data_IF_221047709962
#
_entry.id   IF_221047709962
#
_cell.length_a   1.000
_cell.length_b   1.000
_cell.length_c   1.000
_cell.angle_alpha   90.00
_cell.angle_beta   90.00
_cell.angle_gamma   90.00
#
_symmetry.space_group_name_H-M   'P 1'
#
loop_
_entity.id
_entity.type
_entity.pdbx_description
1 polymer ?
#
# COMPACT_ATOMS: atom_id res chain seq x y z
N UNK A 1 -9.82 -0.82 15.48
CA UNK A 1 -8.31 -1.14 14.42
C UNK A 1 -7.46 0.15 14.36
N UNK A 2 -6.94 0.59 14.90
CA UNK A 2 -5.58 1.39 14.32
C UNK A 2 -5.21 1.52 13.38
N UNK A 3 -4.92 2.52 12.25
CA UNK A 3 -4.47 2.52 10.82
C UNK A 3 -3.76 3.66 10.39
N UNK A 4 -2.78 3.71 10.24
CA UNK A 4 -2.43 4.81 9.73
C UNK A 4 -2.53 5.06 7.59
N UNK A 5 -2.70 6.56 7.82
CA UNK A 5 -3.26 7.12 6.63
C UNK A 5 -2.36 8.13 6.46
N UNK A 6 -2.93 8.20 4.49
CA UNK A 6 -1.69 9.27 4.00
C UNK A 6 -1.85 10.71 4.30
N UNK A 7 -1.11 11.33 4.94
CA UNK A 7 -1.32 12.36 5.67
C UNK A 7 -1.18 14.18 4.25
N UNK A 8 -2.15 14.89 4.23
CA UNK A 8 -1.48 15.58 2.99
C UNK A 8 0.10 16.09 2.49
N UNK A 9 0.87 16.55 3.98
CA UNK A 9 1.76 17.21 3.30
C UNK A 9 2.93 16.06 3.13
N UNK A 10 2.75 14.58 3.77
CA UNK A 10 3.41 13.76 3.17
C UNK A 10 3.11 13.66 1.69
N UNK A 11 1.93 13.51 1.39
CA UNK A 11 1.50 13.51 -0.23
C UNK A 11 1.90 14.36 -0.87
N UNK A 12 2.16 15.67 -0.85
CA UNK A 12 2.67 16.81 -1.14
C UNK A 12 4.12 17.00 -1.43
N UNK A 13 5.09 15.90 -0.84
CA UNK A 13 6.45 15.90 -0.74
C UNK A 13 7.10 14.59 -1.52
N UNK A 14 5.83 13.77 -2.10
CA UNK A 14 6.57 12.87 -3.34
C UNK A 14 6.38 13.22 -4.37
N UNK A 15 7.51 12.65 -5.18
CA UNK A 15 7.29 13.17 -6.48
C UNK A 15 5.98 12.31 -7.18
N UNK A 16 6.06 13.53 -8.61
CA UNK A 16 4.65 12.54 -8.96
C UNK A 16 5.04 11.34 -9.41
N UNK A 17 5.77 10.54 -9.89
CA UNK A 17 6.50 9.46 -10.03
C UNK A 17 6.04 8.04 -8.75
N UNK A 18 6.67 8.83 -7.28
CA UNK A 18 6.37 8.14 -6.56
C UNK A 18 5.19 8.10 -6.18
N UNK A 19 4.20 9.11 -6.46
CA UNK A 19 2.66 9.27 -6.15
C UNK A 19 1.91 8.12 -6.94
N UNK A 20 2.53 8.02 -8.35
CA UNK A 20 1.54 6.99 -9.17
C UNK A 20 2.34 5.53 -8.87
N UNK A 21 3.57 5.29 -8.28
CA UNK A 21 4.03 3.86 -7.69
C UNK A 21 2.85 3.67 -6.61
N UNK A 22 2.79 4.83 -5.34
CA UNK A 22 2.17 4.21 -4.24
C UNK A 22 0.65 4.30 -4.65
N UNK A 23 -0.05 4.70 -5.91
CA UNK A 23 -1.17 4.63 -6.17
C UNK A 23 -1.55 2.93 -6.19
N UNK A 24 -0.75 2.52 -7.65
CA UNK A 24 -0.79 1.39 -7.97
C UNK A 24 -0.47 0.07 -6.81
N UNK A 25 0.84 0.49 -6.00
CA UNK A 25 1.35 -0.34 -5.06
C UNK A 25 -0.45 -0.41 -4.11
N UNK A 26 -1.09 0.49 -4.14
CA UNK A 26 -1.93 0.63 -2.84
C UNK A 26 -3.57 -0.56 -3.48
N UNK A 27 -3.64 -0.14 -4.90
CA UNK A 27 -4.93 -1.16 -5.84
C UNK A 27 -4.08 -2.28 -5.36
N UNK A 28 -2.96 -2.88 -5.93
CA UNK A 28 -2.51 -3.99 -6.11
C UNK A 28 -2.50 -4.79 -4.73
N UNK A 29 -2.26 -4.37 -3.70
CA UNK A 29 -2.56 -4.67 -2.34
C UNK A 29 -4.25 -5.04 -2.13
N UNK A 30 -5.17 -4.12 -2.12
CA UNK A 30 -6.20 -4.22 -2.39
C UNK A 30 -7.26 -5.38 -3.04
N UNK A 31 -6.68 -5.58 -4.27
CA UNK A 31 -7.08 -6.80 -5.34
C UNK A 31 -6.38 -7.92 -4.58
N UNK A 32 -5.25 -8.20 -4.12
CA UNK A 32 -4.69 -9.14 -3.95
C UNK A 32 -5.59 -10.93 -3.41
N UNK A 33 -6.12 -10.26 -2.71
CA UNK A 33 -7.18 -11.10 -2.18
C UNK A 33 -8.39 -11.38 -3.04
N UNK A 34 -8.51 -11.14 -4.23
CA UNK A 34 -9.72 -10.44 -5.11
C UNK A 34 -11.44 -10.65 -4.33
N UNK A 35 -11.11 -9.66 -3.24
CA UNK A 35 -12.41 -8.66 -3.19
C UNK A 35 -12.20 -7.32 -2.44
N UNK A 36 -12.87 -6.50 -2.58
CA UNK A 36 -12.62 -5.54 -1.92
C UNK A 36 -13.49 -5.48 -0.30
N UNK A 37 -12.15 -5.36 0.62
CA UNK A 37 -13.48 -5.23 2.15
C UNK A 37 -13.70 -3.63 2.43
N UNK A 38 -14.63 -3.72 2.97
CA UNK A 38 -15.22 -2.43 3.19
C UNK A 38 -13.76 -1.84 4.37
N UNK A 39 -13.40 -2.48 4.87
CA UNK A 39 -12.42 -1.88 5.76
C UNK A 39 -10.83 -1.36 4.65
N UNK A 40 -10.85 -1.91 3.61
CA UNK A 40 -10.01 -1.00 2.49
C UNK A 40 -10.36 -0.03 1.76
N UNK A 41 -12.12 0.66 1.85
CA UNK A 41 -12.09 1.77 1.10
C UNK A 41 -11.76 2.51 1.63
N UNK A 42 -10.79 3.06 2.76
CA UNK A 42 -9.87 4.23 3.12
C UNK A 42 -8.61 4.30 1.76
N UNK A 43 -8.01 3.39 2.05
CA UNK A 43 -6.94 3.17 1.34
C UNK A 43 -7.09 3.10 -0.08
N UNK A 44 -8.42 2.70 -0.71
CA UNK A 44 -8.76 2.87 -2.51
C UNK A 44 -8.99 4.49 -2.31
N UNK A 45 -9.59 5.16 -1.71
CA UNK A 45 -9.52 6.79 -1.87
C UNK A 45 -7.84 7.55 -1.48
N UNK A 46 -7.44 7.01 -1.02
CA UNK A 46 -5.77 7.42 -0.25
C UNK A 46 -5.36 7.25 -2.06
N UNK A 47 -5.76 6.17 -2.72
CA UNK A 47 -4.82 6.18 -3.84
C UNK A 47 -5.48 6.84 -5.15
N UNK A 48 -6.87 7.43 -5.05
CA UNK A 48 -7.36 7.79 -6.16
C UNK A 48 -6.73 9.64 -6.01
N UNK A 49 -6.48 10.32 -5.15
CA UNK A 49 -5.55 11.54 -4.42
C UNK A 49 -4.44 11.53 -4.65
N UNK A 50 -4.21 10.30 -5.26
CA UNK A 50 -2.46 10.53 -5.32
C UNK A 50 -2.18 10.78 -6.61
N UNK A 51 -2.94 10.96 -7.43
CA UNK A 51 -2.70 10.72 -9.25
C UNK A 51 -3.74 12.09 -9.72
N UNK A 52 -3.14 12.34 -10.77
CA UNK A 52 -4.26 13.16 -11.51
C UNK A 52 -5.38 12.76 -11.85
N UNK A 53 -6.34 13.44 -12.37
CA UNK A 53 -7.96 13.09 -12.54
C UNK A 53 -8.02 12.35 -14.33
N UNK A 54 -7.06 12.74 -15.07
CA UNK A 54 -6.35 12.10 -16.22
C UNK A 54 -6.02 10.49 -15.76
N UNK A 55 -5.67 10.32 -14.84
CA UNK A 55 -5.06 8.90 -14.52
C UNK A 55 -6.06 8.16 -13.56
N UNK A 56 -6.94 8.47 -13.04
CA UNK A 56 -7.53 8.06 -12.07
C UNK A 56 -8.58 7.43 -12.53
N UNK A 57 -9.46 7.65 -14.05
CA UNK A 57 -9.84 6.52 -14.96
C UNK A 57 -9.58 4.80 -15.03
N UNK A 58 -7.98 4.91 -15.12
CA UNK A 58 -7.56 3.97 -16.04
C UNK A 58 -7.18 2.99 -14.38
N UNK A 59 -6.53 3.77 -13.57
CA UNK A 59 -6.34 3.31 -12.14
C UNK A 59 -7.91 2.27 -11.24
N UNK A 60 -8.94 2.85 -11.61
CA UNK A 60 -10.17 2.46 -11.77
C UNK A 60 -10.61 1.49 -12.12
N UNK A 61 -10.17 1.83 -12.96
CA UNK A 61 -10.74 0.24 -13.88
C UNK A 61 -9.96 -0.65 -13.83
N UNK A 62 -8.49 -0.87 -13.39
CA UNK A 62 -7.88 -2.04 -13.52
C UNK A 62 -8.55 -2.46 -12.03
N UNK A 63 -8.62 -1.30 -10.91
CA UNK A 63 -9.43 -1.84 -9.12
C UNK A 63 -10.48 -2.69 -9.68
N UNK A 64 -11.25 -1.92 -10.97
CA UNK A 64 -12.77 -2.85 -10.71
C UNK A 64 -12.70 -4.21 -11.21
N UNK A 65 -11.55 -4.32 -12.59
CA UNK A 65 -11.40 -5.52 -13.28
C UNK A 65 -10.17 -6.35 -12.49
N UNK A 66 -9.89 -5.64 -11.20
CA UNK A 66 -8.88 -6.78 -10.68
C UNK A 66 -7.54 -6.94 -11.10
N UNK A 67 -7.09 -6.16 -12.18
CA UNK A 67 -6.20 -6.48 -13.13
C UNK A 67 -5.09 -5.96 -12.34
N UNK A 68 -3.73 -6.88 -12.12
CA UNK A 68 -2.48 -6.24 -11.60
C UNK A 68 -1.98 -5.81 -12.56
N UNK A 69 -1.44 -4.27 -11.94
CA UNK A 69 -0.86 -3.73 -12.40
C UNK A 69 1.20 -3.55 -12.09
N UNK A 70 1.61 -3.62 -13.08
CA UNK A 70 3.07 -3.15 -13.14
C UNK A 70 3.77 -2.88 -11.99
N UNK A 71 4.70 -3.45 -11.13
CA UNK A 71 5.04 -2.49 -9.79
C UNK A 71 6.89 -2.66 -9.77
N UNK A 72 7.49 -1.43 -11.11
CA UNK A 72 9.07 -1.72 -11.15
C UNK A 72 9.68 -1.49 -9.56
N UNK A 73 10.99 -1.30 -9.51
CA UNK A 73 11.68 -0.65 -7.98
C UNK A 73 11.25 0.32 -8.05
N UNK A 74 10.56 1.04 -6.84
CA UNK A 74 10.59 2.37 -6.80
C UNK A 74 12.23 3.59 -6.51
N UNK A 75 12.47 3.98 -7.70
CA UNK A 75 13.83 4.76 -7.23
C UNK A 75 13.69 6.28 -7.02
N UNK A 76 12.71 7.00 -6.97
CA UNK A 76 12.38 8.16 -6.06
C UNK A 76 12.14 8.02 -4.54
N UNK A 77 11.74 8.89 -4.27
CA UNK A 77 11.36 9.56 -2.92
C UNK A 77 12.16 8.15 -2.19
N UNK A 78 13.47 8.24 -1.77
CA UNK A 78 14.19 7.16 -1.19
C UNK A 78 14.31 7.22 0.53
N UNK A 79 13.90 8.71 0.97
CA UNK A 79 13.73 9.32 2.46
C UNK A 79 12.19 8.38 3.50
N UNK A 80 11.39 8.14 2.23
CA UNK A 80 10.52 7.75 2.76
C UNK A 80 9.83 6.26 2.65
N UNK A 81 10.70 5.23 2.01
CA UNK A 81 10.44 3.92 2.02
C UNK A 81 10.44 3.33 3.29
N UNK A 82 10.16 3.86 4.42
CA UNK A 82 10.47 2.94 5.21
C UNK A 82 9.24 3.41 5.92
N UNK A 83 8.40 4.44 5.58
CA UNK A 83 7.07 5.14 6.31
C UNK A 83 6.14 4.53 4.78
N UNK A 84 6.35 4.37 3.60
CA UNK A 84 5.57 3.79 2.92
C UNK A 84 5.93 2.20 3.23
N UNK A 85 6.37 1.51 3.41
CA UNK A 85 6.37 0.03 4.20
C UNK A 85 5.30 -0.08 5.16
N UNK A 86 5.35 1.17 6.04
CA UNK A 86 4.45 0.54 7.56
C UNK A 86 3.05 0.80 6.75
N UNK A 87 3.15 1.91 6.02
CA UNK A 87 1.28 2.22 5.45
C UNK A 87 1.18 1.16 5.24
N UNK A 88 1.73 0.17 4.20
CA UNK A 88 1.22 -1.10 3.37
C UNK A 88 0.69 -2.01 4.47
N UNK A 89 1.81 -1.88 5.75
CA UNK A 89 1.50 -3.42 6.92
C UNK A 89 0.12 -2.59 7.04
N UNK A 90 -0.35 -1.60 7.78
CA UNK A 90 -1.36 -1.09 7.84
C UNK A 90 -2.51 -1.32 7.34
N UNK A 91 -2.68 -1.41 5.61
CA UNK A 91 -3.37 -1.99 4.69
C UNK A 91 -3.46 -3.70 5.17
N UNK A 92 -2.31 -4.60 5.42
CA UNK A 92 -2.73 -5.53 5.83
C UNK A 92 -3.27 -5.51 7.11
N UNK A 93 -3.21 -5.06 7.71
CA UNK A 93 -3.92 -5.01 9.29
C UNK A 93 -4.98 -4.71 9.19
N UNK A 94 -6.01 -4.05 8.33
CA UNK A 94 -7.26 -3.14 8.18
C UNK A 94 -8.51 -3.93 8.45
N UNK A 95 -8.32 -5.56 7.63
CA UNK A 95 -8.85 -6.35 7.36
C UNK A 95 -8.49 -7.73 8.72
N UNK A 96 -9.73 -8.51 9.12
CA UNK A 96 -9.53 -8.97 10.78
C UNK A 96 -8.88 -10.19 10.59
N UNK A 97 -8.34 -10.63 9.15
CA UNK A 97 -7.36 -11.80 8.92
C UNK A 97 -6.34 -11.50 8.39
N UNK A 98 -5.14 -11.59 8.72
CA UNK A 98 -4.02 -11.52 7.47
C UNK A 98 -3.91 -12.71 6.91
N UNK A 99 -3.81 -12.82 5.24
CA UNK A 99 -4.08 -13.48 4.32
C UNK A 99 -2.00 -13.95 4.18
N UNK A 100 -1.83 -15.20 3.91
CA UNK A 100 -0.57 -15.17 3.51
C UNK A 100 -0.48 -14.74 2.05
N UNK A 101 -1.54 -14.30 0.99
CA UNK A 101 -1.28 -13.57 0.21
C UNK A 101 -0.90 -12.19 0.23
N UNK A 102 -1.06 -11.68 1.04
CA UNK A 102 -0.97 -10.12 1.84
C UNK A 102 0.14 -10.49 2.35
N UNK A 103 0.95 -10.99 3.19
CA UNK A 103 1.76 -11.20 3.79
C UNK A 103 3.11 -11.46 2.77
N UNK A 104 2.68 -12.61 1.48
CA UNK A 104 4.19 -12.23 0.11
C UNK A 104 4.04 -11.26 -0.32
N UNK A 105 2.43 -10.67 -0.52
CA UNK A 105 2.75 -9.07 -1.30
C UNK A 105 3.63 -8.37 -0.80
N UNK A 106 3.43 -8.22 0.89
CA UNK A 106 4.34 -7.01 1.51
C UNK A 106 5.64 -7.24 1.20
N UNK A 107 6.01 -8.54 1.46
CA UNK A 107 7.88 -8.90 0.99
C UNK A 107 8.31 -8.58 -0.26
N UNK A 108 7.28 -8.68 -1.15
CA UNK A 108 7.57 -8.49 -2.58
C UNK A 108 7.71 -6.89 -2.54
N UNK A 109 6.78 -6.27 -1.93
CA UNK A 109 6.57 -4.93 -2.34
C UNK A 109 7.84 -4.12 -1.47
N UNK A 110 8.61 -4.21 -0.27
CA UNK A 110 9.76 -4.47 0.30
C UNK A 110 10.69 -4.51 -0.33
N UNK A 111 10.94 -5.67 -1.56
CA UNK A 111 11.78 -5.36 -1.92
C UNK A 111 11.83 -4.58 -2.82
N UNK A 112 10.81 -4.71 -3.22
CA UNK A 112 10.56 -3.41 -4.45
C UNK A 112 10.92 -1.78 -4.13
N UNK A 113 10.55 -1.59 -2.83
CA UNK A 113 11.46 -0.36 -2.20
C UNK A 113 12.37 -0.60 -1.57
N UNK A 114 12.87 -1.16 -2.13
CA UNK A 114 14.74 -1.26 -1.73
C UNK A 114 15.15 -2.08 -0.32
N UNK A 115 14.11 -2.65 0.08
CA UNK A 115 13.99 -2.55 2.04
C UNK A 115 14.32 -3.86 2.00
N UNK A 116 15.66 -4.06 3.37
CA UNK A 116 15.56 -5.98 3.85
C UNK A 116 14.10 -6.89 4.34
N UNK A 117 14.85 -7.40 4.13
CA UNK A 117 13.91 -9.17 4.78
C UNK A 117 13.82 -8.76 5.73
N UNK A 118 14.31 -8.04 7.14
CA UNK A 118 14.71 -7.39 8.58
C UNK A 118 13.57 -6.36 8.47
N UNK A 119 13.65 -5.65 7.37
CA UNK A 119 12.84 -4.24 7.72
C UNK A 119 11.22 -5.24 7.65
N UNK A 120 10.94 -5.95 6.89
CA UNK A 120 9.39 -6.07 6.46
C UNK A 120 8.84 -7.12 7.23
N UNK A 121 9.86 -7.97 8.25
CA UNK A 121 9.59 -8.66 9.30
C UNK A 121 9.57 -8.07 10.42
N UNK A 122 10.04 -6.62 11.28
CA UNK A 122 9.91 -5.59 11.91
C UNK A 122 8.59 -5.17 11.52
N UNK A 123 8.06 -4.68 10.04
CA UNK A 123 6.78 -4.38 10.09
C UNK A 123 5.38 -5.30 10.24
N UNK A 124 5.66 -6.45 9.74
CA UNK A 124 4.68 -7.46 10.13
C UNK A 124 4.77 -7.75 11.85
N UNK A 125 5.84 -7.47 12.64
CA UNK A 125 5.68 -7.90 13.90
C UNK A 125 4.91 -6.18 14.54
N UNK A 126 4.86 -5.32 14.25
CA UNK A 126 4.34 -4.32 14.41
C UNK A 126 3.11 -4.21 14.49
N UNK A 127 2.62 -4.47 13.15
CA UNK A 127 1.13 -4.69 12.74
C UNK A 127 0.49 -6.01 14.10
N UNK A 128 1.21 -7.05 14.57
CA UNK A 128 0.94 -8.04 15.19
C UNK A 128 0.50 -7.77 16.24
N UNK A 129 1.87 -6.93 16.95
CA UNK A 129 1.72 -6.58 18.83
C UNK A 129 0.89 -5.43 18.52
N UNK A 130 0.69 -4.14 17.88
CA UNK A 130 -0.24 -2.61 18.30
C UNK A 130 -1.19 -2.57 17.33
N UNK A 131 -1.25 -3.69 16.29
CA UNK A 131 -2.73 -3.12 15.46
C UNK A 131 -3.89 -3.96 15.72
N UNK A 132 -3.63 -5.61 15.88
CA UNK A 132 -4.10 -6.19 15.78
C UNK A 132 -4.63 -7.12 17.09
N UNK A 133 -4.01 -7.01 18.27
CA UNK A 133 -4.24 -7.35 19.65
C UNK A 133 -5.23 -6.28 20.40
N UNK A 134 -5.76 -4.86 19.72
CA UNK A 134 -6.20 -3.84 20.03
C UNK A 134 -7.80 -4.30 19.82
#
# INVERSE_FOLDING_TARGET
MYALRLEPDFINNLTPEGRRWLARAVVNMINIDGKLDPNEMPYMHDAVILIDESERAELLENAQQRNYMELPNLTTDRKYVGELLYYFASIVAADSKISTSEVEFLKALGAKLGLPEQAVQNALDWITKYLQLQ
#
